data_IF_908817751194
#
_entry.id   IF_908817751194
#
_cell.length_a   1.000
_cell.length_b   1.000
_cell.length_c   1.000
_cell.angle_alpha   90.00
_cell.angle_beta   90.00
_cell.angle_gamma   90.00
#
_symmetry.space_group_name_H-M   'P 1'
#
loop_
_entity.id
_entity.type
_entity.pdbx_description
1 polymer ?
#
# COMPACT_ATOMS: atom_id res chain seq x y z
N UNK A 1 -19.64 -68.60 5.94
CA UNK A 1 -18.43 -68.43 5.27
C UNK A 1 -18.56 -67.52 3.95
N UNK A 2 -17.97 -66.22 4.40
CA UNK A 2 -18.10 -65.35 3.71
C UNK A 2 -17.10 -64.14 4.61
N UNK A 3 -15.63 -64.30 4.96
CA UNK A 3 -14.96 -64.07 5.52
C UNK A 3 -14.03 -64.38 4.60
N UNK A 4 -12.37 -63.69 4.04
CA UNK A 4 -11.61 -64.21 3.40
C UNK A 4 -11.73 -63.37 1.83
N UNK A 5 -12.56 -62.37 1.56
CA UNK A 5 -12.25 -61.82 0.14
C UNK A 5 -11.57 -60.42 0.50
N UNK A 6 -10.48 -60.52 0.78
CA UNK A 6 -9.36 -59.61 0.98
C UNK A 6 -9.03 -59.35 -0.45
N UNK A 7 -9.93 -57.98 -1.34
CA UNK A 7 -9.60 -57.21 -2.34
C UNK A 7 -8.92 -56.18 -1.86
N UNK A 8 -7.03 -56.96 -1.96
CA UNK A 8 -6.15 -55.68 -1.40
C UNK A 8 -6.71 -54.95 -2.64
N UNK A 9 -7.47 -54.01 -2.93
CA UNK A 9 -7.74 -52.68 -3.82
C UNK A 9 -6.45 -52.11 -3.83
N UNK A 10 -5.52 -52.41 -5.10
CA UNK A 10 -5.18 -51.78 -5.84
C UNK A 10 -4.80 -49.89 -5.73
N UNK A 11 -3.64 -49.30 -5.09
CA UNK A 11 -3.14 -48.08 -4.62
C UNK A 11 -3.60 -47.15 -5.98
N UNK A 12 -4.72 -46.24 -6.30
CA UNK A 12 -4.60 -45.25 -6.94
C UNK A 12 -2.96 -43.95 -6.71
N UNK A 13 -2.74 -44.63 -7.22
CA UNK A 13 -1.25 -43.54 -7.50
C UNK A 13 -1.60 -42.19 -8.20
N UNK A 14 -2.69 -41.99 -8.83
CA UNK A 14 -3.13 -40.57 -9.81
C UNK A 14 -1.85 -40.13 -10.58
N UNK A 15 -1.11 -41.22 -11.21
CA UNK A 15 0.39 -41.21 -12.36
C UNK A 15 1.30 -40.19 -11.15
N UNK A 16 1.26 -40.07 -9.54
CA UNK A 16 2.11 -39.56 -8.90
C UNK A 16 3.13 -40.51 -8.26
N UNK A 17 4.61 -40.40 -9.00
CA UNK A 17 5.82 -41.10 -8.90
C UNK A 17 6.19 -40.83 -7.36
N UNK A 18 6.27 -42.10 -7.15
CA UNK A 18 7.19 -42.43 -5.35
C UNK A 18 8.56 -42.77 -5.57
N UNK A 19 9.28 -41.81 -4.37
CA UNK A 19 10.70 -42.86 -4.26
C UNK A 19 11.07 -43.04 -2.86
N UNK A 20 11.41 -44.13 -2.77
CA UNK A 20 11.57 -44.99 -1.53
C UNK A 20 13.32 -44.52 -1.18
N UNK A 21 13.02 -43.81 0.02
CA UNK A 21 14.39 -43.32 0.97
C UNK A 21 14.45 -44.08 2.57
N UNK A 22 15.30 -43.32 3.32
CA UNK A 22 15.40 -43.53 4.31
C UNK A 22 15.96 -42.26 5.04
N UNK A 23 15.73 -41.79 5.96
CA UNK A 23 16.45 -40.32 7.16
C UNK A 23 16.36 -41.04 8.60
N UNK A 24 17.12 -40.57 9.26
CA UNK A 24 17.45 -40.73 10.43
C UNK A 24 17.68 -39.59 11.17
N UNK A 25 17.19 -38.66 11.91
CA UNK A 25 16.39 -37.91 12.98
C UNK A 25 16.59 -38.20 14.34
N UNK A 26 18.06 -37.45 15.01
CA UNK A 26 17.65 -36.99 16.31
C UNK A 26 16.26 -36.44 16.65
N UNK A 27 16.15 -36.66 18.10
CA UNK A 27 14.95 -36.20 18.59
C UNK A 27 15.24 -35.08 19.49
N UNK A 28 13.92 -34.08 19.69
CA UNK A 28 14.47 -33.28 20.52
C UNK A 28 14.36 -33.55 22.26
N UNK A 29 14.24 -32.50 23.18
CA UNK A 29 14.57 -32.51 24.38
C UNK A 29 12.85 -32.66 24.76
N UNK A 30 12.08 -32.92 24.00
CA UNK A 30 10.70 -33.58 24.46
C UNK A 30 10.21 -34.75 23.53
N UNK A 31 11.68 -36.12 23.24
CA UNK A 31 11.69 -37.34 22.57
C UNK A 31 10.73 -37.10 21.23
N UNK A 32 10.62 -35.91 21.10
CA UNK A 32 10.02 -36.01 19.33
C UNK A 32 10.46 -35.69 18.22
N UNK A 33 10.04 -35.99 16.97
CA UNK A 33 10.37 -35.23 15.68
C UNK A 33 9.54 -34.31 14.84
N UNK A 34 8.64 -33.95 15.13
CA UNK A 34 8.05 -32.83 14.63
C UNK A 34 7.02 -33.25 13.43
N UNK A 35 6.77 -34.16 13.50
CA UNK A 35 5.50 -35.01 12.13
C UNK A 35 4.02 -35.09 13.01
N UNK A 36 2.93 -34.68 12.00
CA UNK A 36 1.46 -35.49 12.23
C UNK A 36 1.58 -36.67 11.40
N UNK A 37 0.67 -37.38 11.57
CA UNK A 37 0.66 -38.58 10.95
C UNK A 37 -0.66 -39.02 10.16
N UNK A 38 -1.27 -39.10 9.39
CA UNK A 38 -2.59 -39.61 8.58
C UNK A 38 -2.26 -40.89 7.99
N UNK A 39 -3.59 -41.03 7.66
CA UNK A 39 -3.90 -42.61 7.04
C UNK A 39 -4.08 -43.31 8.21
N UNK A 40 -3.40 -45.10 7.86
CA UNK A 40 -3.22 -46.47 8.37
C UNK A 40 -5.07 -46.94 8.84
N UNK A 41 -4.18 -48.10 9.46
CA UNK A 41 -5.77 -49.17 9.80
C UNK A 41 -6.48 -48.44 10.36
N UNK A 42 -7.71 -49.12 9.70
CA UNK A 42 -8.30 -49.89 9.35
C UNK A 42 -8.88 -49.36 7.69
N UNK A 43 -9.08 -47.70 7.61
CA UNK A 43 -9.86 -47.42 6.22
C UNK A 43 -8.35 -47.26 4.78
N UNK A 44 -7.15 -47.02 5.73
CA UNK A 44 -5.80 -46.40 4.60
C UNK A 44 -5.30 -47.59 4.59
N UNK A 45 -4.37 -47.99 3.60
CA UNK A 45 -3.63 -48.55 3.42
C UNK A 45 -2.02 -47.97 3.49
N UNK A 46 -1.84 -47.14 3.65
CA UNK A 46 -0.96 -46.23 3.32
C UNK A 46 -0.83 -45.29 4.67
N UNK A 47 0.34 -44.84 5.41
CA UNK A 47 0.57 -43.98 6.69
C UNK A 47 0.84 -42.63 5.93
N UNK A 48 0.96 -41.93 6.05
CA UNK A 48 1.59 -40.68 5.47
C UNK A 48 1.59 -39.12 6.37
N UNK A 49 2.50 -38.25 6.18
CA UNK A 49 2.92 -37.30 7.12
C UNK A 49 2.09 -35.97 6.55
N UNK A 50 0.64 -35.42 7.30
CA UNK A 50 -0.25 -34.53 7.08
C UNK A 50 0.49 -33.43 7.56
N UNK A 51 1.49 -33.25 8.71
CA UNK A 51 2.47 -31.48 8.55
C UNK A 51 3.55 -31.98 9.26
N UNK A 52 4.50 -31.44 8.71
CA UNK A 52 6.08 -31.33 9.21
C UNK A 52 5.63 -30.01 10.11
N UNK A 53 6.66 -30.05 11.67
CA UNK A 53 6.19 -28.74 12.12
C UNK A 53 7.22 -27.88 12.58
N UNK A 54 7.14 -26.62 12.62
CA UNK A 54 8.69 -26.19 12.25
C UNK A 54 9.28 -25.83 13.43
N UNK A 55 10.65 -25.57 13.50
CA UNK A 55 11.82 -25.59 14.28
C UNK A 55 11.78 -26.83 15.13
N UNK A 56 11.33 -28.41 14.83
CA UNK A 56 11.55 -29.71 14.77
C UNK A 56 12.79 -30.00 13.87
N UNK A 57 13.12 -31.46 14.80
CA UNK A 57 14.19 -32.14 13.90
C UNK A 57 13.92 -32.45 12.55
N UNK A 58 12.47 -32.82 12.00
CA UNK A 58 12.13 -33.24 10.93
C UNK A 58 12.00 -32.17 9.70
N UNK A 59 11.97 -30.62 10.37
CA UNK A 59 11.76 -29.77 9.37
C UNK A 59 12.88 -29.14 9.40
N UNK A 60 13.85 -28.88 10.20
CA UNK A 60 15.33 -28.95 10.26
C UNK A 60 16.33 -29.35 9.10
N UNK A 61 16.12 -30.98 9.12
CA UNK A 61 16.07 -31.64 8.17
C UNK A 61 15.93 -31.49 6.65
N UNK A 62 14.81 -31.74 6.59
CA UNK A 62 14.14 -31.60 5.49
C UNK A 62 13.64 -32.14 4.25
N UNK A 63 14.53 -33.80 4.67
CA UNK A 63 14.29 -34.68 3.82
C UNK A 63 12.78 -35.05 3.56
N UNK A 64 12.05 -35.25 4.63
CA UNK A 64 10.71 -35.54 4.80
C UNK A 64 9.73 -34.56 4.58
N UNK A 65 8.94 -34.45 3.93
CA UNK A 65 7.52 -33.29 3.91
C UNK A 65 5.85 -33.87 3.74
N UNK A 66 5.07 -33.14 4.23
CA UNK A 66 3.26 -33.40 3.83
C UNK A 66 2.68 -33.94 2.41
N UNK A 67 2.80 -35.29 2.55
CA UNK A 67 1.84 -36.02 1.61
C UNK A 67 3.23 -37.33 1.98
N UNK A 68 4.29 -37.28 2.00
CA UNK A 68 5.05 -38.47 1.91
C UNK A 68 4.99 -39.53 2.69
N UNK A 69 4.72 -40.72 2.24
CA UNK A 69 4.33 -41.71 3.06
C UNK A 69 5.53 -42.54 3.86
N UNK A 70 4.86 -42.68 4.80
CA UNK A 70 5.60 -43.47 5.50
C UNK A 70 5.66 -45.20 5.83
N UNK A 71 6.70 -46.00 5.40
CA UNK A 71 6.82 -47.89 4.77
C UNK A 71 7.55 -48.15 6.19
N UNK A 72 8.45 -47.43 7.17
CA UNK A 72 8.48 -48.10 8.42
C UNK A 72 9.73 -47.63 9.09
N UNK A 73 9.96 -48.30 10.19
CA UNK A 73 10.36 -47.04 11.82
C UNK A 73 11.30 -48.44 11.99
N UNK A 74 13.17 -47.78 12.38
CA UNK A 74 13.85 -48.43 12.58
C UNK A 74 13.97 -50.07 12.37
N UNK A 75 13.93 -50.08 10.87
CA UNK A 75 13.73 -50.95 9.65
C UNK A 75 12.75 -52.25 9.99
N UNK A 76 11.35 -51.68 10.94
CA UNK A 76 10.27 -52.09 11.06
C UNK A 76 9.62 -52.17 10.18
N UNK A 77 8.51 -52.68 9.23
CA UNK A 77 7.66 -52.27 8.57
C UNK A 77 6.26 -51.92 9.59
N UNK A 78 5.36 -50.73 8.68
CA UNK A 78 4.18 -50.84 9.51
C UNK A 78 3.12 -50.77 8.60
N UNK A 79 3.09 -51.31 7.55
CA UNK A 79 1.84 -51.65 6.88
C UNK A 79 1.21 -52.03 7.58
N UNK A 80 -0.60 -52.14 7.66
CA UNK A 80 -1.56 -52.67 8.03
C UNK A 80 -1.69 -52.21 9.76
N UNK A 81 -0.84 -50.94 10.38
CA UNK A 81 -0.80 -50.05 11.34
C UNK A 81 -1.51 -49.46 11.58
N UNK A 82 -2.21 -48.91 12.80
CA UNK A 82 -2.88 -47.43 13.03
C UNK A 82 -1.86 -46.45 12.89
N UNK A 83 -2.55 -44.79 12.88
CA UNK A 83 -1.72 -43.71 12.93
C UNK A 83 -1.27 -43.65 14.36
N UNK A 84 -2.02 -44.07 15.53
CA UNK A 84 -1.43 -43.95 16.79
C UNK A 84 -0.65 -44.99 17.27
N UNK A 85 -0.59 -46.36 16.54
CA UNK A 85 0.55 -47.26 16.71
C UNK A 85 1.77 -47.05 16.40
N UNK A 86 1.82 -46.51 15.25
CA UNK A 86 3.08 -45.81 13.96
C UNK A 86 4.16 -44.48 15.43
N UNK A 87 2.68 -43.16 16.11
CA UNK A 87 3.42 -42.41 16.68
C UNK A 87 3.83 -42.66 18.01
N UNK A 88 3.08 -44.02 18.70
CA UNK A 88 3.66 -44.88 19.26
C UNK A 88 5.09 -45.72 19.41
N UNK A 89 5.47 -45.99 18.05
CA UNK A 89 6.68 -46.49 17.73
C UNK A 89 7.37 -46.20 17.91
N UNK A 90 7.20 -44.37 17.56
CA UNK A 90 8.24 -43.73 17.05
C UNK A 90 8.62 -43.38 18.39
N UNK A 91 7.79 -42.69 19.44
CA UNK A 91 8.00 -42.30 20.71
C UNK A 91 8.85 -42.86 21.37
N UNK A 92 8.52 -44.38 21.69
CA UNK A 92 9.19 -45.41 22.54
C UNK A 92 10.91 -45.68 22.07
N UNK A 93 11.43 -45.45 20.87
CA UNK A 93 12.53 -44.79 20.59
C UNK A 93 13.11 -43.86 21.85
N UNK A 94 14.38 -44.09 21.88
CA UNK A 94 14.55 -42.46 22.53
C UNK A 94 15.94 -42.39 22.21
N UNK A 95 16.72 -41.16 21.49
CA UNK A 95 17.58 -40.48 21.18
C UNK A 95 17.63 -40.87 20.08
N UNK A 96 17.45 -41.60 18.43
CA UNK A 96 17.65 -41.00 17.35
C UNK A 96 17.00 -42.38 16.36
N UNK A 97 15.74 -41.43 15.65
CA UNK A 97 15.02 -42.70 15.04
C UNK A 97 15.02 -42.67 13.37
N UNK A 98 15.18 -44.29 12.59
CA UNK A 98 14.93 -43.72 11.02
C UNK A 98 14.11 -44.12 10.74
N UNK A 99 13.43 -43.44 9.85
CA UNK A 99 11.52 -43.39 9.23
C UNK A 99 12.81 -43.64 8.09
N UNK A 100 11.70 -44.93 7.24
CA UNK A 100 11.76 -44.96 5.80
C UNK A 100 10.49 -44.87 5.24
N UNK A 101 10.46 -44.09 4.10
CA UNK A 101 10.20 -43.38 3.88
C UNK A 101 9.52 -43.22 2.30
N UNK A 102 8.16 -43.66 1.43
CA UNK A 102 7.99 -43.08 -0.09
C UNK A 102 7.80 -41.78 -0.13
N UNK A 103 8.47 -41.09 -1.21
CA UNK A 103 8.63 -39.35 -1.27
C UNK A 103 7.91 -39.13 -1.97
N UNK A 104 6.63 -38.57 -2.62
CA UNK A 104 5.78 -38.41 -3.40
C UNK A 104 6.57 -36.86 -3.91
N UNK A 105 6.45 -37.50 -5.54
CA UNK A 105 6.68 -36.50 -6.31
C UNK A 105 5.68 -35.91 -6.96
N UNK A 106 5.27 -34.89 -6.25
CA UNK A 106 3.54 -34.31 -6.89
C UNK A 106 4.83 -33.16 -7.24
N UNK A 107 4.22 -32.87 -8.58
CA UNK A 107 4.19 -31.09 -9.39
C UNK A 107 3.02 -30.14 -8.94
N UNK A 108 3.01 -29.03 -8.09
CA UNK A 108 2.34 -28.37 -7.31
C UNK A 108 1.03 -28.15 -8.47
N UNK A 109 1.40 -28.16 -9.75
CA UNK A 109 0.38 -27.43 -10.97
C UNK A 109 -0.94 -28.83 -11.35
N UNK A 110 -0.57 -30.23 -10.57
CA UNK A 110 -1.25 -31.10 -10.29
C UNK A 110 -2.69 -30.59 -9.00
N UNK A 111 -1.94 -30.27 -8.31
CA UNK A 111 -2.82 -29.20 -6.95
C UNK A 111 -3.45 -28.06 -7.42
N UNK A 112 -3.50 -27.46 -8.49
CA UNK A 112 -4.64 -26.20 -9.22
C UNK A 112 -5.62 -26.21 -9.43
N UNK A 113 -6.20 -26.92 -8.78
CA UNK A 113 -7.60 -27.26 -9.21
C UNK A 113 -8.82 -26.35 -9.85
N UNK A 114 -9.74 -26.15 -10.38
CA UNK A 114 -11.08 -25.02 -10.53
C UNK A 114 -11.51 -24.54 -8.84
N UNK A 115 -11.76 -25.82 -8.47
CA UNK A 115 -11.74 -25.72 -6.95
C UNK A 115 -10.86 -24.52 -5.84
N UNK A 116 -9.36 -24.95 -6.36
CA UNK A 116 -8.83 -24.21 -5.36
C UNK A 116 -8.58 -22.80 -6.09
N UNK A 117 -8.94 -22.41 -7.31
CA UNK A 117 -9.47 -21.20 -7.99
C UNK A 117 -10.60 -20.38 -7.79
N UNK A 118 -11.70 -21.04 -7.63
CA UNK A 118 -12.91 -20.30 -7.03
C UNK A 118 -12.40 -20.31 -5.53
N UNK A 119 -12.19 -20.48 -4.86
CA UNK A 119 -11.21 -20.84 -3.10
C UNK A 119 -10.61 -19.40 -3.13
N UNK A 120 -9.77 -19.08 -4.05
CA UNK A 120 -8.76 -17.86 -3.71
C UNK A 120 -9.52 -16.56 -4.29
N UNK A 121 -10.49 -16.92 -5.60
CA UNK A 121 -11.74 -15.84 -5.49
C UNK A 121 -12.79 -15.33 -4.33
N UNK A 122 -13.60 -16.18 -3.87
CA UNK A 122 -14.01 -16.45 -2.39
C UNK A 122 -13.28 -15.44 -1.58
N UNK A 123 -11.45 -15.79 -1.27
CA UNK A 123 -11.00 -15.65 -0.49
C UNK A 123 -10.99 -13.96 -0.45
N UNK A 124 -10.69 -13.41 -1.76
CA UNK A 124 -10.15 -12.41 -2.56
C UNK A 124 -11.63 -11.14 -2.62
N UNK A 125 -12.70 -11.54 -2.69
CA UNK A 125 -14.24 -11.22 -2.52
C UNK A 125 -14.40 -10.82 -1.07
N UNK A 126 -14.12 -12.02 0.11
CA UNK A 126 -14.60 -11.53 1.48
C UNK A 126 -13.46 -10.48 2.57
N UNK A 127 -12.27 -10.56 2.10
CA UNK A 127 -11.34 -9.77 2.78
C UNK A 127 -11.85 -8.00 2.51
N UNK A 128 -12.69 -7.96 1.43
CA UNK A 128 -12.63 -6.30 1.36
C UNK A 128 -14.51 -5.97 1.82
N UNK A 129 -15.23 -7.23 2.59
CA UNK A 129 -16.15 -7.01 3.01
C UNK A 129 -16.58 -7.08 4.22
N UNK A 130 -17.69 -6.28 4.72
CA UNK A 130 -18.17 -6.01 6.29
C UNK A 130 -18.46 -7.73 6.19
N UNK A 131 -18.38 -7.89 8.03
CA UNK A 131 -18.82 -9.05 8.47
C UNK A 131 -20.43 -9.51 8.02
N UNK A 132 -21.16 -8.48 8.15
CA UNK A 132 -22.47 -8.76 8.09
C UNK A 132 -22.97 -8.84 6.51
N UNK A 133 -22.25 -7.94 5.17
CA UNK A 133 -22.32 -8.22 4.24
C UNK A 133 -21.52 -9.67 3.36
N UNK A 134 -20.81 -10.19 4.63
CA UNK A 134 -19.99 -11.79 3.97
C UNK A 134 -21.44 -12.25 4.25
N UNK A 135 -21.45 -12.62 5.54
CA UNK A 135 -22.88 -13.53 6.29
C UNK A 135 -24.42 -13.77 5.50
N UNK A 136 -24.33 -12.13 4.79
CA UNK A 136 -25.30 -12.29 4.21
C UNK A 136 -25.54 -12.96 2.50
N UNK A 137 -24.16 -12.89 2.14
CA UNK A 137 -24.16 -13.44 0.59
C UNK A 137 -23.59 -14.88 1.22
N UNK A 138 -23.67 -15.67 2.57
CA UNK A 138 -23.51 -16.65 2.60
C UNK A 138 -21.67 -17.15 2.87
N UNK A 139 -21.08 -16.12 2.51
CA UNK A 139 -19.93 -16.49 2.36
C UNK A 139 -18.81 -15.92 3.71
N UNK A 140 -18.78 -17.86 3.88
CA UNK A 140 -18.36 -18.22 5.34
C UNK A 140 -16.36 -17.71 5.12
N UNK A 141 -16.45 -17.00 6.24
CA UNK A 141 -15.40 -16.11 6.90
C UNK A 141 -14.33 -16.90 7.56
N UNK A 142 -14.17 -18.37 7.43
CA UNK A 142 -13.89 -19.59 8.36
C UNK A 142 -12.38 -19.40 8.72
N UNK A 143 -11.47 -18.85 7.84
CA UNK A 143 -10.03 -18.72 8.02
C UNK A 143 -8.93 -17.23 7.83
N UNK A 144 -10.44 -16.02 7.85
CA UNK A 144 -9.99 -14.86 7.42
C UNK A 144 -9.60 -14.40 8.77
N UNK A 145 -8.12 -14.69 9.37
CA UNK A 145 -7.11 -14.12 10.58
C UNK A 145 -7.02 -12.68 10.09
N UNK A 146 -7.85 -11.50 10.64
CA UNK A 146 -7.53 -10.72 11.70
C UNK A 146 -6.11 -9.78 10.86
N UNK A 147 -5.75 -9.37 9.61
CA UNK A 147 -4.15 -9.40 9.35
C UNK A 147 -3.62 -8.05 9.35
N UNK A 148 -3.09 -7.87 10.64
CA UNK A 148 -2.40 -6.36 10.85
C UNK A 148 -1.76 -5.55 9.52
N UNK A 149 -1.52 -6.14 8.62
CA UNK A 149 -1.11 -6.10 7.36
C UNK A 149 -1.82 -5.05 6.44
N UNK A 150 -2.93 -5.32 6.62
CA UNK A 150 -4.09 -4.80 5.81
C UNK A 150 -4.24 -3.86 6.54
N UNK A 151 -4.21 -3.52 7.55
CA UNK A 151 -4.63 -2.01 8.33
C UNK A 151 -3.73 -1.56 8.46
N UNK A 152 -2.31 -1.68 7.92
CA UNK A 152 -0.54 -1.23 7.70
C UNK A 152 -0.70 -0.68 6.52
N UNK A 153 -1.79 -1.55 5.36
CA UNK A 153 -1.48 -1.16 3.97
C UNK A 153 -3.15 0.35 4.01
N UNK A 154 -3.34 0.63 4.62
CA UNK A 154 -4.93 1.81 4.60
C UNK A 154 -4.05 3.10 5.47
N UNK A 155 -3.47 2.27 6.42
CA UNK A 155 -2.59 3.47 7.17
C UNK A 155 -1.52 4.02 6.04
N UNK A 156 -1.33 3.64 5.40
CA UNK A 156 -0.41 3.89 4.07
C UNK A 156 -0.43 4.33 3.05
N UNK A 157 -1.73 4.16 2.69
CA UNK A 157 -3.08 4.54 1.59
C UNK A 157 -3.28 6.77 2.29
N UNK A 158 -4.05 6.61 3.84
CA UNK A 158 -4.38 7.35 3.65
C UNK A 158 -3.09 8.65 4.09
N UNK A 159 -1.86 7.55 4.48
CA UNK A 159 -1.25 8.30 4.65
C UNK A 159 -0.48 9.46 3.25
N UNK A 160 -0.31 8.53 2.01
CA UNK A 160 -0.18 8.74 0.80
C UNK A 160 -1.15 10.38 0.23
N UNK A 161 -2.33 9.76 0.95
CA UNK A 161 -3.36 11.30 0.59
C UNK A 161 -2.90 12.51 1.48
N UNK A 162 -2.58 12.92 2.48
CA UNK A 162 -2.11 13.78 3.33
C UNK A 162 -1.17 13.81 2.25
N UNK A 163 0.19 13.39 2.38
CA UNK A 163 1.49 13.43 1.00
C UNK A 163 0.98 14.47 -0.04
N UNK A 164 -0.07 13.98 -0.82
CA UNK A 164 -0.32 14.51 -2.24
C UNK A 164 -0.72 15.54 -1.86
N UNK A 165 -1.81 15.51 -0.66
CA UNK A 165 -2.39 17.21 -0.38
C UNK A 165 -1.31 18.21 -0.03
N UNK A 166 -0.16 17.87 0.71
CA UNK A 166 1.00 18.50 0.86
C UNK A 166 1.88 18.98 -0.74
N UNK A 167 1.80 18.00 -1.18
CA UNK A 167 2.53 18.12 -2.88
C UNK A 167 2.28 19.29 -3.44
N UNK A 168 0.75 19.42 -3.46
CA UNK A 168 -0.04 20.51 -4.35
C UNK A 168 -0.09 21.67 -3.45
N UNK A 169 0.04 21.66 -2.02
CA UNK A 169 -0.11 23.23 -1.61
C UNK A 169 0.63 23.56 -1.60
N UNK A 170 2.28 23.18 -1.39
CA UNK A 170 3.34 23.07 -1.49
C UNK A 170 3.86 24.31 -2.79
N UNK A 171 3.61 23.37 -4.12
CA UNK A 171 3.66 23.43 -5.41
C UNK A 171 2.90 25.27 -5.42
N UNK A 172 1.34 25.21 -5.07
CA UNK A 172 0.72 25.98 -5.44
C UNK A 172 0.92 27.92 -4.67
N UNK A 173 1.73 27.59 -3.54
CA UNK A 173 2.76 28.33 -2.46
C UNK A 173 3.85 28.68 -3.30
N UNK A 174 4.73 27.83 -3.73
CA UNK A 174 5.77 28.09 -4.73
C UNK A 174 5.33 28.84 -5.87
N UNK A 175 4.72 28.70 -6.47
CA UNK A 175 3.83 29.57 -7.53
C UNK A 175 3.37 31.25 -7.02
N UNK A 176 2.61 31.20 -5.91
CA UNK A 176 2.33 32.58 -5.74
C UNK A 176 3.71 33.30 -5.16
N UNK A 177 4.74 32.98 -4.50
CA UNK A 177 6.30 33.83 -4.81
C UNK A 177 6.86 33.93 -5.12
N UNK A 178 6.37 32.99 -6.52
CA UNK A 178 7.03 33.28 -7.97
C UNK A 178 6.49 34.54 -8.29
N UNK A 179 5.21 34.83 -8.14
CA UNK A 179 4.53 35.90 -8.79
C UNK A 179 4.31 37.30 -7.99
N UNK A 180 4.21 36.89 -6.70
CA UNK A 180 4.85 38.06 -5.99
C UNK A 180 6.09 38.25 -5.84
N UNK A 181 7.29 37.54 -6.62
CA UNK A 181 8.77 38.12 -6.82
C UNK A 181 9.26 38.81 -7.82
N UNK A 182 8.01 38.56 -8.88
CA UNK A 182 7.94 39.37 -9.83
C UNK A 182 7.06 40.65 -9.93
N UNK A 183 6.15 40.35 -8.58
CA UNK A 183 5.36 42.09 -8.32
C UNK A 183 6.87 42.88 -7.85
N UNK A 184 7.03 42.11 -6.81
CA UNK A 184 8.56 43.30 -5.89
C UNK A 184 9.56 43.89 -7.12
N UNK A 185 9.78 42.80 -8.48
CA UNK A 185 11.15 43.44 -8.94
C UNK A 185 10.01 44.70 -9.95
N UNK A 186 8.80 44.36 -10.49
CA UNK A 186 8.06 45.51 -11.03
C UNK A 186 7.95 46.84 -9.95
N UNK A 187 7.90 46.82 -9.11
CA UNK A 187 7.67 47.86 -7.95
C UNK A 187 9.31 48.53 -7.79
N UNK A 188 10.45 47.51 -7.63
CA UNK A 188 11.34 47.93 -8.10
C UNK A 188 12.08 49.05 -9.12
N UNK A 189 11.42 48.29 -10.08
CA UNK A 189 11.92 49.03 -11.34
C UNK A 189 10.71 50.71 -11.72
N UNK A 190 9.70 50.18 -10.76
CA UNK A 190 8.86 51.79 -10.92
C UNK A 190 9.41 52.90 -10.53
N UNK A 191 9.65 52.47 -9.06
CA UNK A 191 10.09 53.32 -7.87
C UNK A 191 11.39 53.94 -8.22
N UNK A 192 12.06 53.08 -9.08
CA UNK A 192 13.44 53.92 -9.36
C UNK A 192 13.62 54.69 -11.07
N UNK A 193 12.22 54.29 -11.20
CA UNK A 193 12.33 55.86 -12.75
C UNK A 193 11.40 56.73 -11.75
N UNK A 194 10.51 56.51 -10.65
CA UNK A 194 9.95 57.65 -9.93
C UNK A 194 10.95 58.55 -9.15
N UNK A 195 12.19 57.87 -8.37
CA UNK A 195 13.10 58.84 -7.79
C UNK A 195 14.20 59.06 -8.76
N UNK A 196 14.53 58.77 -10.06
CA UNK A 196 15.25 59.68 -11.24
C UNK A 196 14.57 60.92 -11.36
N UNK A 197 12.89 60.84 -11.35
CA UNK A 197 12.24 61.95 -12.08
C UNK A 197 11.55 62.86 -11.12
N UNK A 198 11.84 62.40 -9.89
CA UNK A 198 11.53 63.16 -8.34
C UNK A 198 12.40 64.45 -8.22
N UNK A 199 12.29 66.21 -8.35
CA UNK A 199 12.72 66.89 -8.29
C UNK A 199 13.20 67.71 -6.86
N UNK A 200 12.12 66.82 -5.98
CA UNK A 200 12.53 67.27 -4.27
C UNK A 200 14.06 65.87 -3.85
N UNK A 201 15.36 66.42 -4.11
CA UNK A 201 15.87 65.60 -3.37
C UNK A 201 15.44 64.44 -2.50
N UNK A 202 14.90 64.65 -1.41
CA UNK A 202 15.07 63.93 -0.27
C UNK A 202 13.68 62.41 -0.35
N UNK A 203 12.76 62.93 -1.64
CA UNK A 203 12.08 61.57 -1.97
C UNK A 203 12.28 60.85 -3.28
N UNK A 204 13.63 61.97 -3.76
CA UNK A 204 14.12 61.04 -4.68
C UNK A 204 14.86 60.22 -4.05
N UNK A 205 15.39 60.28 -3.48
CA UNK A 205 16.20 59.61 -2.47
C UNK A 205 15.67 58.10 -1.91
N UNK A 206 14.30 58.64 -1.43
CA UNK A 206 13.34 57.75 -0.72
C UNK A 206 13.07 56.58 -1.64
N UNK A 207 12.91 57.13 -2.36
CA UNK A 207 11.94 56.11 -3.78
C UNK A 207 13.11 55.22 -4.61
N UNK A 208 14.55 56.11 -4.60
CA UNK A 208 15.90 54.61 -5.03
C UNK A 208 15.99 53.92 -3.78
N UNK A 209 15.92 53.67 -2.56
CA UNK A 209 15.94 53.01 -1.47
C UNK A 209 14.46 51.85 -1.29
N UNK A 210 13.37 52.42 -1.29
CA UNK A 210 12.58 51.92 -1.89
C UNK A 210 12.64 50.86 -2.98
N UNK A 211 13.33 51.66 -4.17
CA UNK A 211 13.43 50.45 -5.66
C UNK A 211 14.40 49.19 -5.16
N UNK A 212 15.61 49.86 -4.73
CA UNK A 212 16.56 49.25 -4.28
C UNK A 212 16.22 47.59 -3.34
N UNK A 213 15.12 48.11 -2.36
CA UNK A 213 14.79 47.28 -1.05
C UNK A 213 13.73 46.51 -1.90
N UNK A 214 13.06 46.82 -2.86
CA UNK A 214 12.02 45.69 -3.45
C UNK A 214 12.71 44.91 -4.21
N UNK A 215 13.74 45.23 -4.85
CA UNK A 215 14.78 44.21 -5.85
C UNK A 215 15.61 43.63 -5.12
N UNK A 216 16.06 43.50 -3.97
CA UNK A 216 16.49 42.68 -2.78
C UNK A 216 15.31 41.70 -2.66
N UNK A 217 14.52 41.79 -2.30
CA UNK A 217 13.14 41.22 -1.69
C UNK A 217 13.07 39.65 -2.94
N UNK A 218 12.72 40.37 -4.02
CA UNK A 218 12.28 39.60 -5.43
C UNK A 218 13.92 38.66 -5.44
N UNK A 219 14.92 38.83 -5.28
CA UNK A 219 16.47 37.84 -4.78
C UNK A 219 16.04 37.24 -4.10
N UNK A 220 15.64 37.33 -2.65
CA UNK A 220 15.55 36.98 -1.45
C UNK A 220 13.84 35.71 -2.04
N UNK A 221 13.42 35.95 -2.65
CA UNK A 221 11.78 35.03 -3.08
C UNK A 221 12.49 34.25 -4.49
N UNK A 222 13.07 34.48 -4.99
CA UNK A 222 13.91 33.48 -6.26
C UNK A 222 14.95 32.91 -5.23
N UNK A 223 16.14 32.90 -4.50
CA UNK A 223 16.54 31.99 -3.66
C UNK A 223 15.63 30.94 -2.59
N UNK A 224 15.08 31.41 -1.92
CA UNK A 224 13.79 30.75 -1.30
C UNK A 224 12.98 29.28 -2.49
N UNK A 225 12.83 29.75 -3.83
CA UNK A 225 11.94 29.02 -4.68
C UNK A 225 13.11 28.16 -5.15
N UNK A 226 14.41 28.43 -5.37
CA UNK A 226 15.31 27.57 -5.54
C UNK A 226 15.97 26.51 -4.18
N UNK A 227 15.63 26.93 -3.19
CA UNK A 227 16.09 26.22 -2.09
C UNK A 227 15.14 25.45 -1.64
N UNK A 228 13.81 25.62 -2.13
CA UNK A 228 12.08 24.77 -1.56
C UNK A 228 12.18 23.62 -2.76
N UNK A 229 12.45 24.15 -3.92
CA UNK A 229 11.71 23.03 -5.39
C UNK A 229 12.63 21.96 -4.97
N UNK A 230 13.81 21.46 -4.35
CA UNK A 230 14.47 20.07 -4.47
C UNK A 230 12.92 19.52 -3.40
N UNK A 231 12.56 19.93 -2.46
CA UNK A 231 11.86 18.90 -1.68
C UNK A 231 10.35 18.63 -2.28
N UNK A 232 9.75 19.13 -3.35
CA UNK A 232 8.83 18.61 -4.22
C UNK A 232 9.47 17.33 -4.84
N UNK A 233 10.76 17.41 -5.57
CA UNK A 233 11.10 15.88 -6.34
C UNK A 233 11.20 15.25 -4.77
N UNK A 234 11.66 15.23 -3.96
CA UNK A 234 11.70 14.24 -3.00
C UNK A 234 10.55 13.58 -3.05
N UNK A 235 9.46 14.47 -2.32
CA UNK A 235 8.30 14.17 -2.01
C UNK A 235 7.33 13.52 -3.02
N UNK A 236 7.43 13.77 -4.31
CA UNK A 236 7.18 13.17 -5.70
C UNK A 236 7.90 12.10 -5.69
N UNK A 237 8.67 11.55 -5.36
CA UNK A 237 9.56 10.30 -5.54
C UNK A 237 9.10 9.16 -4.52
N UNK A 238 8.89 9.61 -3.74
CA UNK A 238 8.12 9.12 -2.56
C UNK A 238 6.86 8.65 -3.01
N UNK A 239 6.21 9.63 -3.20
CA UNK A 239 4.35 9.30 -3.52
C UNK A 239 4.41 8.29 -4.83
N UNK A 240 4.90 8.22 -5.69
CA UNK A 240 5.35 7.89 -6.69
C UNK A 240 6.25 6.64 -7.44
N UNK A 241 7.40 6.44 -6.62
CA UNK A 241 8.17 5.38 -6.85
C UNK A 241 7.93 4.37 -5.33
N UNK A 242 8.05 5.46 -4.08
CA UNK A 242 8.36 4.15 -2.79
C UNK A 242 7.13 3.76 -2.58
N UNK A 243 5.55 4.35 -2.33
CA UNK A 243 4.64 3.80 -2.01
C UNK A 243 3.57 2.64 -2.86
N UNK A 244 4.00 3.07 -4.52
CA UNK A 244 3.62 2.29 -5.45
C UNK A 244 3.82 1.20 -5.35
N UNK A 245 5.21 0.86 -4.88
CA UNK A 245 5.61 -0.54 -5.19
C UNK A 245 5.69 -1.15 -3.79
N UNK A 246 5.83 -0.72 -2.46
CA UNK A 246 5.62 -1.19 -1.03
C UNK A 246 4.40 -1.95 -1.44
N UNK A 247 2.99 -0.57 -1.70
CA UNK A 247 1.96 -1.27 -2.14
C UNK A 247 1.48 -2.77 -3.33
N UNK A 248 2.15 -2.78 -4.08
CA UNK A 248 2.04 -3.92 -5.20
C UNK A 248 2.91 -5.37 -4.41
N UNK A 249 3.83 -5.00 -3.32
CA UNK A 249 4.65 -5.91 -2.56
C UNK A 249 3.36 -6.32 -1.76
N UNK A 250 3.29 -5.73 -1.34
CA UNK A 250 1.48 -6.34 -0.44
C UNK A 250 0.28 -7.03 -1.19
N UNK A 251 0.33 -6.73 -1.95
CA UNK A 251 -0.74 -6.99 -3.60
C UNK A 251 -0.31 -8.47 -3.80
N UNK A 252 0.94 -9.05 -3.95
CA UNK A 252 1.22 -9.76 -4.07
C UNK A 252 1.47 -11.14 -2.64
N UNK A 253 1.33 -10.41 -1.60
CA UNK A 253 1.19 -11.12 -0.58
C UNK A 253 0.13 -11.51 -0.11
N UNK A 254 -1.23 -10.91 -0.77
CA UNK A 254 -2.43 -10.73 -0.09
C UNK A 254 -3.07 -11.98 -1.12
N UNK A 255 -2.25 -12.31 -2.28
CA UNK A 255 -2.43 -13.31 -3.40
C UNK A 255 -1.80 -14.51 -3.01
N UNK A 256 -0.73 -14.29 -2.50
CA UNK A 256 -0.03 -15.66 -2.12
C UNK A 256 -1.06 -16.37 -0.67
N UNK A 257 -1.34 -15.39 0.14
CA UNK A 257 -2.00 -15.64 1.34
C UNK A 257 -3.24 -16.36 1.19
N UNK A 258 -3.88 -16.05 0.02
CA UNK A 258 -5.79 -16.50 -0.58
C UNK A 258 -5.49 -17.45 -1.06
N UNK A 259 -3.89 -17.97 -1.61
CA UNK A 259 -3.46 -19.33 -2.15
C UNK A 259 -3.46 -20.41 -1.29
N UNK A 260 -3.16 -20.04 -0.26
CA UNK A 260 -2.31 -20.55 1.18
C UNK A 260 -3.85 -21.04 1.77
N UNK A 261 -4.90 -20.24 2.25
CA UNK A 261 -5.91 -20.09 2.59
C UNK A 261 -7.04 -21.54 1.73
N UNK A 262 -6.84 -21.46 0.24
CA UNK A 262 -7.58 -22.09 -0.21
C UNK A 262 -7.07 -23.39 -0.17
N UNK A 263 -5.87 -24.01 0.26
CA UNK A 263 -5.53 -24.76 0.37
C UNK A 263 -5.86 -25.79 1.57
N UNK A 264 -5.40 -24.18 2.68
CA UNK A 264 -6.62 -25.21 4.23
C UNK A 264 -7.79 -25.24 4.04
N UNK A 265 -8.87 -24.66 3.38
CA UNK A 265 -9.91 -24.92 3.45
C UNK A 265 -10.14 -26.53 2.60
N UNK A 266 -9.65 -26.32 1.24
CA UNK A 266 -9.79 -27.80 0.81
C UNK A 266 -9.26 -28.89 1.92
N UNK A 267 -7.92 -28.76 2.28
CA UNK A 267 -7.86 -29.83 3.49
C UNK A 267 -8.87 -30.39 4.35
N UNK A 268 -9.12 -29.32 5.18
CA UNK A 268 -10.78 -29.74 5.96
C UNK A 268 -11.42 -30.28 5.20
N UNK A 269 -11.92 -29.32 4.17
CA UNK A 269 -13.33 -30.14 3.39
C UNK A 269 -13.26 -31.40 3.44
N UNK A 270 -11.72 -31.75 2.82
CA UNK A 270 -11.84 -33.09 2.73
C UNK A 270 -11.41 -34.16 4.22
N UNK A 271 -11.36 -33.50 4.89
CA UNK A 271 -11.05 -34.26 6.74
C UNK A 271 -12.20 -33.96 6.77
N UNK A 272 -13.54 -32.96 6.57
CA UNK A 272 -14.88 -33.38 7.26
C UNK A 272 -15.84 -34.11 6.44
N UNK A 273 -15.30 -34.64 5.16
CA UNK A 273 -15.93 -35.57 4.39
C UNK A 273 -15.76 -36.74 4.64
N UNK A 274 -14.35 -36.72 5.57
CA UNK A 274 -13.75 -38.18 5.25
C UNK A 274 -14.15 -38.67 6.97
N UNK A 275 -14.11 -37.75 7.83
CA UNK A 275 -15.24 -38.03 9.47
C UNK A 275 -16.26 -38.70 9.18
N UNK A 276 -17.04 -37.70 8.16
CA UNK A 276 -18.58 -37.61 7.97
C UNK A 276 -18.84 -39.47 7.06
N UNK A 277 -17.99 -39.72 6.10
CA UNK A 277 -18.36 -40.94 5.98
C UNK A 277 -17.90 -41.90 6.40
N UNK A 278 -16.96 -41.87 7.37
CA UNK A 278 -16.36 -42.65 8.36
C UNK A 278 -17.55 -43.33 9.51
N UNK A 279 -18.30 -41.91 9.67
CA UNK A 279 -19.68 -42.07 10.71
C UNK A 279 -20.49 -42.97 10.12
N UNK A 280 -20.64 -42.90 8.78
CA UNK A 280 -21.46 -43.93 7.99
C UNK A 280 -21.19 -44.95 7.67
N UNK A 281 -19.86 -45.83 8.14
CA UNK A 281 -19.94 -46.97 7.97
C UNK A 281 -18.76 -46.77 6.34
N UNK A 282 -18.97 -45.83 5.43
CA UNK A 282 -19.04 -46.09 4.37
C UNK A 282 -17.80 -45.44 3.74
N UNK A 283 -16.23 -45.96 3.96
CA UNK A 283 -14.99 -45.56 3.91
C UNK A 283 -15.06 -44.96 2.37
N UNK A 284 -14.50 -43.56 1.85
CA UNK A 284 -14.95 -43.38 0.45
C UNK A 284 -13.40 -44.05 -0.70
N UNK A 285 -13.73 -44.33 -1.49
CA UNK A 285 -12.74 -44.75 -2.49
C UNK A 285 -11.29 -44.61 -2.18
N UNK A 286 -10.98 -43.16 -2.62
CA UNK A 286 -9.68 -42.32 -2.40
C UNK A 286 -8.90 -42.67 -1.00
N UNK A 287 -9.53 -42.91 0.33
CA UNK A 287 -9.17 -43.09 1.51
C UNK A 287 -8.73 -44.77 0.92
N UNK A 288 -9.68 -45.48 0.70
CA UNK A 288 -8.73 -47.39 0.79
C UNK A 288 -8.50 -47.23 -0.40
N UNK A 289 -7.62 -46.52 -1.24
CA UNK A 289 -6.46 -46.43 -2.17
C UNK A 289 -5.17 -45.55 -2.12
N UNK A 290 -5.20 -45.03 -0.99
CA UNK A 290 -3.84 -44.74 0.07
C UNK A 290 -3.83 -43.46 -0.59
N UNK A 291 -4.97 -42.48 -0.32
CA UNK A 291 -5.30 -40.73 -0.27
C UNK A 291 -4.86 -39.99 -1.35
N UNK A 292 -3.98 -40.25 -2.00
CA UNK A 292 -2.90 -39.35 -3.28
C UNK A 292 -3.32 -38.25 -3.06
N UNK A 293 -5.03 -38.23 -3.63
CA UNK A 293 -5.11 -36.56 -3.63
C UNK A 293 -5.20 -36.05 -2.66
N UNK A 294 -5.67 -36.30 -1.17
CA UNK A 294 -5.09 -35.74 -0.22
C UNK A 294 -3.73 -35.20 -0.24
N UNK A 295 -2.84 -36.54 -0.05
CA UNK A 295 -1.26 -36.27 0.03
C UNK A 295 -1.01 -35.37 -0.60
N UNK A 296 -1.04 -35.19 -2.16
CA UNK A 296 -1.04 -33.70 -3.45
C UNK A 296 -1.47 -32.50 -2.62
N UNK A 297 -2.66 -32.15 -2.39
CA UNK A 297 -3.17 -30.56 -1.59
C UNK A 297 -2.31 -30.68 -0.69
N UNK A 298 -2.13 -31.66 0.70
CA UNK A 298 -1.01 -31.49 1.94
C UNK A 298 0.55 -31.17 1.26
N UNK A 299 0.78 -31.84 0.23
CA UNK A 299 2.47 -31.17 -0.45
C UNK A 299 2.14 -29.46 -1.21
N UNK A 300 0.83 -29.48 -1.45
CA UNK A 300 0.82 -27.93 -2.24
C UNK A 300 0.22 -26.79 -1.53
N UNK A 301 -0.23 -27.22 -0.07
CA UNK A 301 -0.37 -26.53 1.15
C UNK A 301 1.00 -26.54 1.76
N UNK A 302 1.88 -27.26 2.00
CA UNK A 302 3.05 -27.05 2.54
C UNK A 302 3.93 -26.09 1.87
N UNK A 303 4.27 -26.00 0.64
CA UNK A 303 5.15 -25.19 -0.29
C UNK A 303 4.02 -23.51 0.17
N UNK A 304 2.93 -23.54 -0.19
CA UNK A 304 2.14 -22.26 -0.14
C UNK A 304 2.67 -21.47 1.70
N UNK A 305 2.38 -22.62 2.13
CA UNK A 305 2.89 -21.64 3.54
C UNK A 305 3.87 -21.16 3.89
N UNK A 306 4.98 -22.02 2.57
CA UNK A 306 6.39 -21.61 2.92
C UNK A 306 6.33 -20.58 1.83
N UNK A 307 5.77 -19.97 1.07
CA UNK A 307 5.89 -18.84 0.04
C UNK A 307 5.04 -18.50 1.04
N UNK A 308 4.16 -18.04 1.53
CA UNK A 308 2.84 -17.33 2.55
C UNK A 308 4.10 -16.64 4.01
N UNK A 309 5.29 -17.25 4.16
CA UNK A 309 5.68 -17.30 5.27
C UNK A 309 6.84 -16.41 5.18
N UNK A 310 7.64 -16.73 4.23
CA UNK A 310 8.44 -15.82 3.34
C UNK A 310 7.99 -14.60 2.89
N UNK A 311 7.21 -14.27 1.94
CA UNK A 311 6.28 -12.96 1.36
C UNK A 311 5.99 -12.28 3.03
N UNK A 312 5.45 -12.81 3.66
CA UNK A 312 5.10 -12.14 5.18
C UNK A 312 6.31 -11.12 5.90
N UNK A 313 7.40 -11.96 5.64
CA UNK A 313 8.49 -11.32 6.51
C UNK A 313 9.43 -10.19 4.98
N UNK A 314 8.84 -10.72 3.53
CA UNK A 314 9.69 -9.49 3.02
C UNK A 314 8.83 -8.25 3.07
N UNK A 315 7.53 -8.24 3.34
CA UNK A 315 6.54 -7.52 3.71
C UNK A 315 6.49 -6.40 4.68
N UNK A 316 6.45 -7.30 6.00
CA UNK A 316 7.42 -6.80 7.41
C UNK A 316 8.44 -5.33 7.12
N UNK A 317 9.57 -6.17 6.61
CA UNK A 317 10.68 -5.57 6.46
C UNK A 317 11.06 -4.65 5.32
N UNK A 318 9.52 -4.60 4.56
CA UNK A 318 9.91 -3.52 3.62
C UNK A 318 8.74 -2.19 3.82
N UNK A 319 8.00 -2.22 4.66
CA UNK A 319 7.05 -1.40 5.52
C UNK A 319 7.89 -0.84 6.47
N UNK A 320 8.47 -1.86 7.33
CA UNK A 320 9.88 -1.17 8.24
C UNK A 320 11.04 -0.39 7.39
N UNK A 321 11.37 -0.43 6.04
CA UNK A 321 12.37 0.46 5.72
C UNK A 321 11.76 1.58 4.93
N UNK A 322 10.56 1.47 4.51
CA UNK A 322 9.56 2.41 4.21
C UNK A 322 9.53 3.38 5.36
N UNK A 323 9.11 3.13 6.10
CA UNK A 323 8.94 4.26 7.69
C UNK A 323 10.21 4.67 8.03
N UNK A 324 11.43 4.49 8.54
CA UNK A 324 12.32 4.43 8.60
C UNK A 324 13.02 5.41 7.80
N UNK A 325 12.97 5.48 6.66
CA UNK A 325 13.11 6.24 5.65
C UNK A 325 12.21 7.39 5.75
N UNK A 326 11.00 7.27 5.29
CA UNK A 326 10.15 8.01 5.94
C UNK A 326 9.99 9.27 6.62
N UNK A 327 10.09 8.95 8.03
CA UNK A 327 10.25 9.89 8.85
C UNK A 327 11.73 10.80 8.96
N UNK A 328 12.87 10.27 8.80
CA UNK A 328 14.24 10.81 8.18
C UNK A 328 13.71 11.92 6.76
N UNK A 329 13.14 11.47 6.01
CA UNK A 329 13.12 12.39 4.84
C UNK A 329 12.17 13.75 5.18
N UNK A 330 11.11 13.56 5.46
CA UNK A 330 9.93 14.52 6.23
C UNK A 330 10.81 15.38 7.49
N UNK A 331 11.16 15.03 7.99
CA UNK A 331 11.64 15.66 9.39
C UNK A 331 12.55 16.78 8.40
N UNK A 332 13.68 16.25 7.87
CA UNK A 332 14.70 16.94 7.20
C UNK A 332 14.26 18.14 5.75
N UNK A 333 13.01 17.53 5.36
CA UNK A 333 12.77 18.90 4.24
C UNK A 333 11.66 19.91 4.78
N UNK A 334 10.65 19.20 6.04
CA UNK A 334 9.94 20.29 6.82
C UNK A 334 10.69 21.51 7.77
N UNK A 335 11.90 21.09 8.55
CA UNK A 335 13.41 22.02 8.45
C UNK A 335 13.71 22.71 7.91
N UNK A 336 13.94 22.12 6.63
CA UNK A 336 14.49 23.29 5.56
C UNK A 336 13.01 23.69 5.11
N UNK A 337 11.99 23.32 4.97
CA UNK A 337 10.66 24.69 5.12
C UNK A 337 10.70 25.86 5.75
N UNK A 338 10.22 25.37 6.81
CA UNK A 338 10.33 26.36 7.44
C UNK A 338 11.79 27.46 7.83
N UNK A 339 13.23 26.96 8.13
CA UNK A 339 14.67 27.48 7.85
C UNK A 339 14.39 28.74 6.87
N UNK A 340 13.65 27.60 5.98
CA UNK A 340 13.80 29.15 4.86
C UNK A 340 13.07 30.20 4.38
N UNK A 341 12.18 29.68 4.98
CA UNK A 341 10.54 30.62 4.84
C UNK A 341 11.38 31.75 6.11
N UNK A 342 11.38 31.61 7.17
CA UNK A 342 12.26 32.08 8.20
C UNK A 342 13.19 33.31 7.79
N UNK A 343 14.06 32.49 7.23
CA UNK A 343 15.22 33.53 6.42
C UNK A 343 14.73 34.53 5.58
N UNK A 344 14.05 33.53 5.07
CA UNK A 344 12.93 34.94 3.62
C UNK A 344 12.38 36.44 4.54
N UNK A 345 12.22 36.03 5.55
CA UNK A 345 11.10 36.92 6.46
C UNK A 345 11.99 38.01 6.91
N UNK A 346 13.06 37.15 7.77
CA UNK A 346 14.31 37.64 8.05
C UNK A 346 15.12 38.91 7.63
N UNK A 347 15.10 38.54 6.07
CA UNK A 347 16.37 38.81 5.20
C UNK A 347 15.37 40.19 4.43
N UNK A 348 14.09 40.07 4.21
CA UNK A 348 13.11 41.03 4.06
C UNK A 348 12.66 42.23 4.90
N UNK A 349 12.52 41.75 6.30
CA UNK A 349 12.52 42.52 6.96
C UNK A 349 13.71 43.63 7.55
N UNK A 350 15.11 42.91 7.52
CA UNK A 350 16.41 43.49 7.94
C UNK A 350 16.29 45.22 6.68
N UNK A 351 16.42 44.46 5.62
CA UNK A 351 16.30 45.62 4.02
C UNK A 351 15.08 46.18 4.12
N UNK A 352 13.71 45.80 4.95
CA UNK A 352 12.96 47.12 5.22
C UNK A 352 12.77 48.04 6.32
N UNK A 353 13.82 47.22 7.20
CA UNK A 353 14.20 48.44 8.46
C UNK A 353 14.95 49.15 8.32
N UNK A 354 15.82 49.15 7.69
CA UNK A 354 17.15 50.05 7.05
C UNK A 354 16.41 50.89 5.59
N UNK A 355 15.50 50.59 5.38
CA UNK A 355 14.65 50.96 4.38
C UNK A 355 13.53 52.13 5.15
N UNK A 356 13.71 52.94 6.20
CA UNK A 356 13.06 53.64 7.04
C UNK A 356 13.08 54.89 6.52
N UNK A 357 12.38 55.82 5.59
CA UNK A 357 12.35 57.06 5.07
C UNK A 357 11.25 57.69 5.54
N UNK A 358 10.65 57.70 6.45
CA UNK A 358 9.46 58.45 7.45
C UNK A 358 9.89 59.33 8.02
N UNK A 359 9.71 60.96 7.64
CA UNK A 359 8.46 61.24 7.28
C UNK A 359 9.04 61.66 6.01
N UNK A 360 8.11 61.48 4.74
CA UNK A 360 8.84 61.86 3.28
C UNK A 360 7.86 62.91 3.35
N UNK A 361 8.29 64.19 3.29
CA UNK A 361 7.49 65.46 3.20
C UNK A 361 7.78 65.14 1.59
N UNK A 362 6.45 65.22 0.91
CA UNK A 362 6.27 65.24 -0.52
C UNK A 362 5.73 67.09 -0.54
N UNK A 363 6.34 67.70 -0.91
CA UNK A 363 5.38 68.98 -1.28
C UNK A 363 4.72 69.03 -2.60
N UNK A 364 3.45 68.43 -2.48
CA UNK A 364 2.41 68.39 -3.75
C UNK A 364 2.48 69.58 -4.10
N UNK A 365 2.49 70.81 -3.57
CA UNK A 365 1.77 72.03 -3.71
C UNK A 365 2.70 72.51 -4.91
N UNK A 366 4.63 72.09 -4.98
CA UNK A 366 5.17 73.19 -6.18
C UNK A 366 5.41 72.77 -7.11
N UNK A 367 4.84 70.94 -7.83
CA UNK A 367 5.50 70.57 -9.07
C UNK A 367 4.29 70.02 -10.06
N UNK A 368 2.98 70.26 -9.02
CA UNK A 368 1.55 69.74 -10.27
C UNK A 368 1.55 70.37 -11.27
N UNK A 369 1.72 71.75 -11.63
CA UNK A 369 0.95 72.37 -12.56
C UNK A 369 2.01 73.76 -12.78
N UNK A 370 3.29 73.49 -13.73
CA UNK A 370 3.71 74.44 -14.46
C UNK A 370 3.81 74.37 -16.10
N UNK A 371 2.71 73.77 -16.62
CA UNK A 371 3.13 73.76 -18.09
C UNK A 371 3.11 75.31 -18.16
N UNK A 372 4.28 75.63 -19.15
CA UNK A 372 4.33 76.76 -19.66
C UNK A 372 3.60 77.47 -20.95
N UNK A 373 2.91 78.36 -20.60
CA UNK A 373 1.97 79.49 -21.69
C UNK A 373 3.13 79.39 -22.75
N UNK A 374 2.99 78.34 -24.09
CA UNK A 374 3.85 78.65 -25.01
C UNK A 374 3.06 77.71 -26.31
N UNK A 375 2.43 78.43 -27.18
CA UNK A 375 1.59 77.92 -28.37
C UNK A 375 1.30 76.37 -28.78
N UNK A 376 -0.12 76.58 -29.68
CA UNK A 376 -0.46 75.07 -30.30
C UNK A 376 -1.76 75.11 -30.64
N UNK A 377 -1.91 76.12 -31.48
CA UNK A 377 -3.59 75.82 -31.61
C UNK A 377 -3.10 75.16 -33.47
N UNK A 378 -3.97 73.89 -33.12
CA UNK A 378 -4.30 73.44 -34.26
C UNK A 378 -5.74 72.63 -34.21
N UNK A 379 -6.47 73.14 -35.18
CA UNK A 379 -7.84 72.72 -35.55
C UNK A 379 -8.24 71.42 -35.91
N UNK A 380 -9.43 71.10 -36.22
CA UNK A 380 -10.26 69.89 -36.65
C UNK A 380 -9.94 68.60 -37.92
N UNK A 381 -10.33 67.74 -38.55
CA UNK A 381 -10.10 67.06 -39.16
C UNK A 381 -11.38 65.69 -38.61
N UNK A 382 -12.38 65.85 -39.54
CA UNK A 382 -13.63 64.96 -38.85
C UNK A 382 -13.36 63.52 -40.42
N UNK A 383 -14.63 62.90 -40.18
CA UNK A 383 -14.78 62.16 -41.23
C UNK A 383 -14.35 60.27 -40.72
N UNK A 384 -15.03 59.60 -40.80
CA UNK A 384 -15.48 58.64 -41.61
C UNK A 384 -15.16 57.12 -41.30
N UNK A 385 -15.62 55.88 -41.43
CA UNK A 385 -17.04 55.77 -40.73
C UNK A 385 -17.37 53.93 -40.96
N UNK A 386 -18.54 53.48 -41.34
CA UNK A 386 -18.84 52.08 -41.49
C UNK A 386 -18.87 50.94 -39.95
N UNK A 387 -19.63 50.93 -39.52
CA UNK A 387 -19.93 49.22 -39.37
C UNK A 387 -21.95 48.70 -39.31
N UNK A 388 -21.75 47.82 -40.45
CA UNK A 388 -23.00 47.28 -41.46
C UNK A 388 -24.11 46.54 -40.48
N UNK A 389 -25.46 46.66 -40.57
CA UNK A 389 -25.91 46.46 -39.99
C UNK A 389 -26.71 44.02 -39.93
N UNK A 390 -26.89 43.70 -38.63
CA UNK A 390 -27.50 42.75 -38.60
C UNK A 390 -28.33 41.88 -39.20
N UNK A 391 -28.88 41.04 -39.10
CA UNK A 391 -30.18 40.94 -37.65
C UNK A 391 -30.61 39.20 -37.27
N UNK A 392 -31.41 39.85 -36.51
CA UNK A 392 -32.59 38.16 -36.07
C UNK A 392 -31.74 37.00 -35.20
N UNK A 393 -32.65 36.27 -34.81
CA UNK A 393 -34.04 35.87 -34.27
C UNK A 393 -33.86 35.20 -32.72
N UNK A 394 -34.40 34.99 -32.17
CA UNK A 394 -36.34 35.63 -32.06
C UNK A 394 -36.36 35.58 -30.32
N UNK A 395 -37.60 36.26 -29.53
CA UNK A 395 -38.18 36.27 -28.49
C UNK A 395 -39.09 35.33 -27.73
N UNK A 396 -39.01 35.04 -26.46
CA UNK A 396 -40.68 35.25 -25.58
C UNK A 396 -40.41 35.25 -24.25
N UNK A 397 -40.96 36.01 -23.33
CA UNK A 397 -42.17 35.96 -22.73
C UNK A 397 -41.89 34.92 -21.12
N UNK A 398 -41.80 35.28 -20.17
CA UNK A 398 -42.68 36.17 -19.27
C UNK A 398 -42.72 36.45 -17.61
N UNK A 399 -42.73 37.56 -17.19
CA UNK A 399 -43.77 37.33 -15.46
C UNK A 399 -42.72 36.47 -14.63
N UNK A 400 -42.32 37.41 -12.80
CA UNK A 400 -43.51 38.08 -12.47
C UNK A 400 -42.97 38.88 -11.27
N UNK A 401 -43.53 40.55 -11.02
CA UNK A 401 -43.33 41.21 -10.09
C UNK A 401 -43.51 40.34 -8.70
N UNK A 402 -42.60 40.77 -7.68
CA UNK A 402 -42.92 41.88 -6.46
C UNK A 402 -41.34 42.29 -5.58
N UNK A 403 -41.96 43.24 -5.18
CA UNK A 403 -40.18 42.75 -3.56
C UNK A 403 -41.52 43.42 -2.51
N UNK A 404 -40.88 43.42 -1.43
CA UNK A 404 -39.73 43.96 -0.80
C UNK A 404 -40.08 44.05 0.84
N UNK A 405 -38.94 43.55 1.72
CA UNK A 405 -38.26 44.05 2.74
C UNK A 405 -39.51 42.80 3.76
N UNK A 406 -38.64 42.12 5.01
CA UNK A 406 -38.51 43.02 6.63
C UNK A 406 -37.76 41.85 7.36
N UNK A 407 -36.79 42.49 8.68
CA UNK A 407 -36.44 42.28 9.63
C UNK A 407 -36.43 40.30 9.80
N UNK A 408 -35.29 39.86 10.48
CA UNK A 408 -34.79 39.64 11.25
C UNK A 408 -34.51 38.25 12.11
N UNK A 409 -33.09 37.99 12.54
CA UNK A 409 -32.38 36.79 13.08
C UNK A 409 -31.72 37.09 13.66
N UNK A 410 -31.31 37.45 14.93
CA UNK A 410 -29.92 36.92 16.09
C UNK A 410 -29.90 35.98 16.57
N UNK A 411 -28.94 35.04 15.87
CA UNK A 411 -28.11 33.75 17.04
C UNK A 411 -26.90 33.84 16.97
N UNK A 412 -26.35 33.55 18.14
CA UNK A 412 -24.89 33.12 18.04
C UNK A 412 -25.11 31.72 19.07
N UNK A 413 -23.86 31.49 18.91
CA UNK A 413 -23.31 30.30 20.03
C UNK A 413 -24.58 28.50 20.69
N UNK A 414 -23.37 27.76 19.75
CA UNK A 414 -23.31 26.53 20.86
C UNK A 414 -22.18 25.93 20.37
#
# INVERSE_FOLDING_TARGET
MFADLDYDIEEDKLGIPTVPGKVTLQKDAQNLIGISIGGGAQYCPCLYIVQVFDNTPAALDGTVAAGDEITGVNGRSIKGKTKVEVAKMIQEVKGEVTIHYNKLQADPKQGMSLDIVLKKVKHRLVENMSSGTADALGLSRAILCNDGLVKRLEELERTAELYKGMTEHTKNLLRAFYELSQTHRAFGDVFSVIGVREPQPAASEAFVKFADAHRSIEKFGIRLLKTIKPMLTDLNTYLNKAIPDTRLTIKKYLDVKFEYLSYCLKVKEMDDEEYSCIALGEPLYRVSTGNYEYRLILRCRQEARARFSQMRKDVLEKLELLDQKHVQDIVFQLQRFVSTMSKYYNDCYAVLRDADVFPIEVDLAHTTLAYGAGQGEFADGEDEDEEDTAPGETSRDARGAAGPLDKGGSWCDS
#
